data_IF_144950256904
#
_entry.id   IF_144950256904
#
_cell.length_a   1.000
_cell.length_b   1.000
_cell.length_c   1.000
_cell.angle_alpha   90.00
_cell.angle_beta   90.00
_cell.angle_gamma   90.00
#
_symmetry.space_group_name_H-M   'P 1'
#
loop_
_entity.id
_entity.type
_entity.pdbx_description
1 polymer ?
#
# COMPACT_ATOMS: atom_id res chain seq x y z
N UNK A 1 0.32 -1.72 27.84
CA UNK A 1 -0.40 -2.74 26.86
C UNK A 1 -0.60 -1.36 25.42
N UNK A 2 -0.17 -1.61 24.45
CA UNK A 2 -0.65 -0.38 23.75
C UNK A 2 -1.86 -1.13 22.48
N UNK A 3 -3.21 -0.19 22.23
CA UNK A 3 -3.89 -0.36 21.58
C UNK A 3 -3.69 -0.81 20.04
N UNK A 4 -3.56 -1.69 19.47
CA UNK A 4 -3.62 -1.79 18.04
C UNK A 4 -4.93 -0.90 17.42
N UNK A 5 -4.00 0.05 16.75
CA UNK A 5 -4.92 0.99 16.09
C UNK A 5 -5.56 0.40 14.92
N UNK A 6 -6.80 0.22 14.73
CA UNK A 6 -7.96 0.57 13.51
C UNK A 6 -7.05 1.49 12.89
N UNK A 7 -6.65 1.08 11.02
CA UNK A 7 -6.76 1.59 10.32
C UNK A 7 -7.91 2.40 9.72
N UNK A 8 -8.40 3.41 10.63
CA UNK A 8 -9.27 4.34 10.12
C UNK A 8 -9.20 5.22 9.15
N UNK A 9 -9.84 4.78 8.29
CA UNK A 9 -10.52 5.56 7.02
C UNK A 9 -9.87 7.12 7.28
N UNK A 10 -8.20 7.49 6.53
CA UNK A 10 -8.41 8.84 6.36
C UNK A 10 -9.38 9.50 5.21
N UNK A 11 -10.28 10.19 6.52
CA UNK A 11 -11.30 11.29 5.94
C UNK A 11 -10.41 12.17 4.73
N UNK A 12 -10.90 12.41 3.79
CA UNK A 12 -10.24 13.49 2.54
C UNK A 12 -10.44 14.49 3.80
N UNK A 13 -9.18 15.64 3.81
CA UNK A 13 -9.63 16.65 4.36
C UNK A 13 -10.50 17.60 3.63
N UNK A 14 -11.05 18.44 4.42
CA UNK A 14 -12.25 19.33 4.04
C UNK A 14 -11.82 20.84 3.06
N UNK A 15 -10.89 20.79 2.85
CA UNK A 15 -10.38 21.87 2.27
C UNK A 15 -9.64 21.17 0.64
N UNK A 16 -9.59 21.78 -0.58
CA UNK A 16 -8.45 21.77 -1.44
C UNK A 16 -7.70 22.30 -1.59
N UNK A 17 -6.84 20.70 -0.90
CA UNK A 17 -5.20 20.49 -0.77
C UNK A 17 -4.67 20.31 -2.28
N UNK A 18 -3.33 20.71 -2.24
CA UNK A 18 -2.84 20.89 -3.64
C UNK A 18 -3.02 19.40 -4.58
N UNK A 19 -3.33 19.03 -4.73
CA UNK A 19 -3.31 17.79 -5.66
C UNK A 19 -2.34 17.78 -6.39
N UNK A 20 -1.25 16.70 -5.51
CA UNK A 20 -0.03 16.24 -7.18
C UNK A 20 -0.48 15.89 -8.24
N UNK A 21 0.66 16.29 -9.06
CA UNK A 21 -0.38 16.16 -10.52
C UNK A 21 0.32 13.80 -10.31
N UNK A 22 -0.37 13.86 -10.66
CA UNK A 22 -0.23 12.57 -11.03
C UNK A 22 0.41 11.79 -12.35
N UNK A 23 0.73 12.64 -12.85
CA UNK A 23 1.96 12.50 -14.33
C UNK A 23 3.13 12.72 -14.18
N UNK A 24 4.19 12.39 -13.15
CA UNK A 24 5.17 12.60 -12.77
C UNK A 24 6.05 12.16 -13.94
N UNK A 25 7.33 12.81 -14.50
CA UNK A 25 8.37 12.64 -15.65
C UNK A 25 9.65 11.69 -14.44
N UNK A 26 10.11 10.61 -15.16
CA UNK A 26 11.05 9.21 -14.71
C UNK A 26 12.33 10.32 -15.64
N UNK A 27 13.38 10.80 -15.58
CA UNK A 27 14.62 11.22 -16.16
C UNK A 27 15.58 10.23 -15.66
N UNK A 28 16.23 9.34 -16.47
CA UNK A 28 17.29 8.60 -16.63
C UNK A 28 18.73 9.26 -17.48
N UNK A 29 19.70 9.27 -16.74
CA UNK A 29 20.89 10.33 -17.66
C UNK A 29 21.65 9.32 -17.30
N UNK A 30 22.35 9.09 -18.50
CA UNK A 30 23.86 8.30 -18.99
C UNK A 30 23.38 6.81 -18.37
N UNK A 31 22.31 6.28 -18.75
CA UNK A 31 22.25 4.59 -18.40
C UNK A 31 23.13 3.68 -19.17
N UNK A 32 24.12 2.79 -18.76
CA UNK A 32 24.38 2.17 -18.77
C UNK A 32 24.10 0.49 -19.21
N UNK A 33 22.90 0.36 -18.42
CA UNK A 33 22.73 -0.58 -18.82
C UNK A 33 21.05 -1.24 -19.74
N UNK A 34 20.89 -1.92 -20.74
CA UNK A 34 19.32 -1.50 -21.23
C UNK A 34 18.32 -2.48 -20.59
N UNK A 35 18.98 -3.29 -19.68
CA UNK A 35 17.83 -4.11 -18.85
C UNK A 35 17.44 -3.24 -17.67
N UNK A 36 18.17 -2.33 -17.30
CA UNK A 36 17.50 -1.04 -15.77
C UNK A 36 16.44 0.22 -16.85
N UNK A 37 17.39 0.20 -18.21
CA UNK A 37 15.62 1.06 -18.43
C UNK A 37 14.33 0.17 -18.90
N UNK A 38 14.33 -1.16 -18.98
CA UNK A 38 13.29 -2.04 -19.44
C UNK A 38 12.85 -2.23 -18.16
N UNK A 39 13.50 -2.85 -17.13
CA UNK A 39 12.81 -2.69 -15.43
C UNK A 39 12.18 -1.23 -15.15
N UNK A 40 12.91 -0.66 -15.40
CA UNK A 40 12.55 0.81 -15.07
C UNK A 40 11.07 1.06 -15.81
N UNK A 41 10.90 0.89 -16.58
CA UNK A 41 10.20 1.37 -17.65
C UNK A 41 8.46 -0.14 -16.74
N UNK A 42 8.74 -1.08 -16.27
CA UNK A 42 7.75 -1.75 -15.34
C UNK A 42 7.95 -1.28 -14.61
N UNK A 43 8.86 -1.26 -13.54
CA UNK A 43 8.29 -0.55 -11.93
C UNK A 43 7.32 0.89 -12.16
N UNK A 44 7.81 1.71 -13.29
CA UNK A 44 6.72 2.99 -13.54
C UNK A 44 5.19 2.38 -14.32
N UNK A 45 4.98 1.53 -14.67
CA UNK A 45 3.50 1.10 -14.98
C UNK A 45 2.89 0.75 -14.10
N UNK A 46 3.72 -0.25 -13.11
CA UNK A 46 3.16 -1.41 -11.53
C UNK A 46 2.53 -0.10 -11.02
N UNK A 47 3.30 1.29 -11.21
CA UNK A 47 2.97 2.51 -10.00
C UNK A 47 1.97 2.95 -10.99
N UNK A 48 0.93 3.38 -12.21
CA UNK A 48 0.80 3.69 -13.12
C UNK A 48 1.37 5.05 -14.05
N UNK A 49 2.45 5.15 -13.60
CA UNK A 49 3.03 6.11 -14.13
C UNK A 49 3.76 5.80 -15.78
N UNK A 50 4.01 7.08 -16.45
CA UNK A 50 4.22 6.55 -18.23
C UNK A 50 5.10 7.44 -18.74
N UNK A 51 5.80 8.36 -18.26
CA UNK A 51 6.56 9.53 -18.76
C UNK A 51 7.89 9.46 -18.31
N UNK A 52 8.78 8.79 -19.18
CA UNK A 52 10.21 8.10 -19.23
C UNK A 52 10.84 9.19 -20.58
N UNK A 53 12.12 9.31 -20.18
CA UNK A 53 13.06 10.03 -20.37
C UNK A 53 14.14 9.83 -20.59
N UNK A 54 14.96 9.80 -21.48
CA UNK A 54 16.91 9.15 -20.85
C UNK A 54 17.42 10.35 -21.92
N UNK A 55 18.16 10.78 -20.84
CA UNK A 55 19.51 11.57 -21.57
C UNK A 55 20.59 10.56 -21.42
N UNK A 56 21.02 11.32 -22.86
CA UNK A 56 22.46 10.35 -23.18
C UNK A 56 22.50 9.11 -22.87
N UNK A 57 21.83 8.21 -23.05
CA UNK A 57 21.90 6.75 -22.60
C UNK A 57 22.77 5.89 -23.54
N UNK A 58 23.70 5.09 -23.00
CA UNK A 58 25.01 4.49 -23.67
C UNK A 58 24.56 4.09 -25.08
N UNK A 59 23.55 3.42 -25.14
CA UNK A 59 22.95 2.80 -26.02
C UNK A 59 21.97 3.71 -27.49
N UNK A 60 22.21 3.96 -28.61
CA UNK A 60 21.33 4.52 -29.25
C UNK A 60 20.16 4.25 -29.64
N UNK A 61 20.08 3.02 -29.60
CA UNK A 61 19.32 1.93 -29.83
C UNK A 61 18.08 1.40 -28.29
N UNK A 62 18.86 1.97 -27.43
CA UNK A 62 18.01 1.69 -25.79
C UNK A 62 16.52 0.99 -25.72
N UNK A 63 16.47 1.74 -26.19
CA UNK A 63 14.24 1.29 -26.23
C UNK A 63 13.85 0.32 -26.81
N UNK A 64 14.48 -0.05 -28.11
CA UNK A 64 14.30 -1.34 -28.91
C UNK A 64 15.38 -2.32 -28.72
N UNK A 65 16.13 -2.21 -27.81
CA UNK A 65 17.44 -3.25 -27.23
C UNK A 65 16.45 -4.24 -26.99
N UNK A 66 16.77 -5.92 -26.91
CA UNK A 66 16.51 -7.23 -26.85
C UNK A 66 16.65 -6.80 -25.29
N UNK A 67 17.35 -6.59 -24.66
CA UNK A 67 17.32 -6.47 -22.96
C UNK A 67 16.40 -5.88 -22.57
N UNK A 68 16.13 -4.47 -23.08
CA UNK A 68 15.05 -3.77 -22.49
C UNK A 68 13.65 -4.06 -22.61
N UNK A 69 13.40 -4.85 -23.94
CA UNK A 69 11.97 -5.14 -23.94
C UNK A 69 12.01 -6.44 -23.14
N UNK A 70 13.00 -7.29 -23.39
CA UNK A 70 12.79 -8.29 -22.29
C UNK A 70 12.54 -7.75 -20.55
N UNK A 71 13.29 -6.96 -20.38
CA UNK A 71 12.77 -6.64 -18.95
C UNK A 71 11.70 -5.92 -18.98
N UNK A 72 11.04 -5.01 -19.73
CA UNK A 72 9.85 -4.49 -19.34
C UNK A 72 8.55 -5.49 -19.51
N UNK A 73 8.97 -6.50 -20.02
CA UNK A 73 7.89 -7.45 -20.13
C UNK A 73 6.24 -6.72 -20.33
N UNK A 74 5.30 -6.94 -19.85
CA UNK A 74 3.97 -5.67 -19.93
C UNK A 74 4.32 -4.32 -20.35
N UNK A 75 4.97 -3.87 -20.08
CA UNK A 75 5.09 -2.07 -19.89
C UNK A 75 5.92 -1.73 -21.58
N UNK A 76 5.84 -2.59 -22.90
CA UNK A 76 6.02 -2.33 -23.89
C UNK A 76 5.86 -0.41 -24.18
N UNK A 77 4.28 -0.43 -23.64
CA UNK A 77 3.57 0.88 -24.23
C UNK A 77 4.40 2.14 -23.99
N UNK A 78 5.16 2.20 -22.60
CA UNK A 78 6.11 2.81 -21.71
C UNK A 78 7.18 3.48 -22.21
N UNK A 79 8.00 2.24 -22.92
CA UNK A 79 9.13 2.09 -23.88
C UNK A 79 8.41 2.84 -24.92
N UNK A 80 7.48 2.69 -25.48
CA UNK A 80 7.34 3.41 -26.81
C UNK A 80 6.45 4.93 -27.02
N UNK A 81 6.46 5.47 -25.79
CA UNK A 81 6.11 6.86 -25.31
C UNK A 81 7.35 7.22 -25.00
N UNK A 82 8.49 6.38 -24.72
CA UNK A 82 9.77 7.16 -23.75
C UNK A 82 10.78 7.92 -25.06
N UNK A 83 11.03 8.91 -24.76
CA UNK A 83 11.67 9.98 -25.34
C UNK A 83 13.43 10.01 -24.77
N UNK A 84 14.44 10.02 -25.91
CA UNK A 84 15.75 9.89 -25.85
C UNK A 84 16.11 11.40 -26.17
N UNK A 85 16.91 12.08 -25.39
CA UNK A 85 17.15 13.15 -25.56
C UNK A 85 18.83 13.57 -25.87
N UNK A 86 19.61 14.61 -25.96
CA UNK A 86 20.70 14.93 -26.09
C UNK A 86 21.14 15.50 -24.54
N UNK A 87 20.48 16.38 -23.85
CA UNK A 87 20.50 17.33 -22.92
C UNK A 87 19.23 17.52 -21.85
N UNK A 88 19.75 17.58 -20.76
CA UNK A 88 19.13 17.81 -19.34
C UNK A 88 17.66 18.75 -19.87
N UNK A 89 18.46 20.23 -19.79
CA UNK A 89 16.96 20.69 -20.77
C UNK A 89 15.96 20.14 -21.03
N UNK A 90 16.30 19.72 -22.04
CA UNK A 90 15.30 19.24 -23.21
C UNK A 90 14.33 18.00 -22.30
N UNK A 91 15.44 17.52 -21.23
CA UNK A 91 14.42 16.46 -20.45
C UNK A 91 13.39 17.02 -19.01
N UNK A 92 13.71 18.63 -18.72
CA UNK A 92 13.08 18.95 -18.12
C UNK A 92 11.96 20.06 -18.95
N UNK A 93 11.70 20.28 -19.70
CA UNK A 93 10.91 20.93 -20.53
C UNK A 93 8.95 20.82 -19.82
N UNK A 94 8.64 21.46 -19.48
CA UNK A 94 6.92 21.62 -18.79
C UNK A 94 7.31 20.48 -17.50
N UNK A 95 8.60 20.72 -16.66
CA UNK A 95 8.89 19.93 -15.03
C UNK A 95 8.83 21.24 -14.31
N UNK A 96 8.15 21.50 -13.64
CA UNK A 96 8.10 22.70 -12.22
C UNK A 96 8.83 22.37 -10.89
N UNK A 97 9.11 21.02 -10.27
CA UNK A 97 9.87 20.30 -9.36
C UNK A 97 10.98 19.74 -9.62
N UNK A 98 12.02 19.47 -9.83
CA UNK A 98 12.95 19.11 -9.77
C UNK A 98 13.11 18.25 -8.77
N UNK A 99 13.27 17.08 -8.88
CA UNK A 99 13.53 16.27 -7.80
C UNK A 99 15.08 15.12 -8.24
N UNK A 100 16.48 15.02 -8.02
CA UNK A 100 17.42 14.60 -7.93
C UNK A 100 17.16 13.69 -6.81
N UNK A 101 17.74 12.54 -7.27
CA UNK A 101 18.23 11.43 -6.54
C UNK A 101 20.04 11.09 -5.81
N UNK A 102 19.93 11.03 -4.76
CA UNK A 102 21.18 10.73 -4.69
C UNK A 102 21.59 10.18 -3.02
N UNK A 103 22.42 9.58 -2.81
CA UNK A 103 22.93 8.59 -1.62
C UNK A 103 23.14 9.70 -0.46
N UNK A 104 24.62 10.35 -0.78
CA UNK A 104 24.83 11.53 -0.39
C UNK A 104 24.64 13.06 -0.16
N UNK A 105 23.92 13.96 0.69
CA UNK A 105 23.96 15.38 0.43
C UNK A 105 25.08 15.59 0.05
N UNK A 106 25.19 16.97 -1.11
CA UNK A 106 26.17 17.29 -1.65
C UNK A 106 26.61 18.88 -1.07
N UNK A 107 27.88 19.25 -1.01
CA UNK A 107 28.02 20.48 -0.77
C UNK A 107 27.26 21.50 -1.40
N UNK A 108 26.59 22.69 -1.16
CA UNK A 108 26.29 23.58 -2.09
C UNK A 108 24.94 23.33 -2.78
N UNK A 109 24.25 21.83 -2.51
CA UNK A 109 23.39 21.12 -2.67
C UNK A 109 21.96 21.43 -2.42
N UNK A 110 21.14 20.97 -2.87
CA UNK A 110 19.56 21.23 -2.67
C UNK A 110 18.69 21.07 -1.75
N UNK A 111 18.00 20.92 -0.84
CA UNK A 111 17.90 20.56 0.46
C UNK A 111 17.45 19.08 0.11
N UNK A 112 18.05 17.99 1.17
CA UNK A 112 18.10 16.45 1.15
C UNK A 112 16.70 16.28 2.23
N UNK A 113 16.11 15.17 1.39
CA UNK A 113 14.95 14.70 2.48
C UNK A 113 14.74 13.36 1.58
N UNK A 114 13.95 12.45 2.72
CA UNK A 114 13.64 11.16 2.41
C UNK A 114 12.33 11.44 1.37
N UNK A 115 12.06 10.21 0.65
CA UNK A 115 10.84 10.39 -0.32
C UNK A 115 9.61 10.75 0.34
N UNK A 116 9.92 9.88 1.35
CA UNK A 116 7.89 9.94 1.70
C UNK A 116 7.81 11.27 2.84
N UNK A 117 8.69 11.44 3.44
CA UNK A 117 8.79 13.13 4.17
C UNK A 117 8.57 13.82 3.20
N UNK A 118 8.97 14.11 2.11
CA UNK A 118 9.42 15.30 1.33
C UNK A 118 7.54 15.45 0.61
N UNK A 119 7.03 13.69 0.29
CA UNK A 119 5.94 14.39 -0.57
C UNK A 119 4.96 13.99 0.08
N UNK A 120 4.58 14.11 1.72
CA UNK A 120 3.90 14.19 3.03
C UNK A 120 3.46 16.06 3.36
N UNK A 121 5.09 16.21 2.99
CA UNK A 121 5.13 17.71 3.33
C UNK A 121 5.02 18.43 1.98
N UNK A 122 4.90 17.70 0.65
CA UNK A 122 4.42 18.72 -0.48
C UNK A 122 2.48 18.82 -0.29
N UNK A 123 1.97 17.60 -0.18
CA UNK A 123 0.46 17.59 0.35
C UNK A 123 -0.07 18.58 1.09
N UNK A 124 0.23 18.61 2.38
CA UNK A 124 0.31 19.36 3.40
C UNK A 124 0.60 21.06 3.23
N UNK A 125 1.34 21.15 2.79
CA UNK A 125 2.08 22.85 2.60
C UNK A 125 2.37 23.14 1.55
N UNK A 126 2.27 22.53 0.58
CA UNK A 126 2.21 22.61 -0.77
C UNK A 126 4.23 22.60 -1.43
N UNK A 127 4.69 22.77 -2.73
CA UNK A 127 5.91 22.69 -2.67
C UNK A 127 7.02 23.87 -2.03
N UNK A 128 6.47 25.03 -2.43
CA UNK A 128 7.41 26.28 -1.36
C UNK A 128 7.36 26.17 0.22
N UNK A 129 6.56 25.21 0.65
CA UNK A 129 6.87 25.07 2.21
C UNK A 129 7.57 24.02 2.36
N UNK A 130 7.20 23.12 1.77
CA UNK A 130 8.09 21.65 1.55
C UNK A 130 9.33 21.57 1.53
N UNK A 131 10.07 22.64 1.21
CA UNK A 131 10.99 23.39 0.63
C UNK A 131 12.10 24.36 1.71
N UNK A 132 10.81 24.70 2.87
CA UNK A 132 11.01 25.11 4.21
C UNK A 132 11.03 26.72 3.52
N UNK A 133 10.30 27.11 2.38
CA UNK A 133 10.16 28.29 1.74
C UNK A 133 8.94 28.57 2.57
N UNK A 134 8.97 29.76 3.26
CA UNK A 134 7.66 30.28 3.86
C UNK A 134 7.00 31.24 3.18
N UNK A 135 6.35 31.44 2.61
CA UNK A 135 5.99 33.24 1.82
C UNK A 135 4.81 33.78 2.58
N UNK A 136 5.17 34.94 2.85
CA UNK A 136 4.84 35.95 3.51
C UNK A 136 3.06 36.24 3.16
N UNK A 137 2.71 35.66 2.01
CA UNK A 137 1.64 35.71 0.82
C UNK A 137 1.28 34.89 0.82
N UNK A 138 -0.17 34.86 1.22
CA UNK A 138 -1.00 33.51 0.93
C UNK A 138 -1.13 33.82 -0.68
N UNK A 139 -1.01 32.68 -1.55
CA UNK A 139 -0.97 32.71 -3.15
C UNK A 139 -2.23 32.77 -4.02
N UNK A 140 -2.80 33.85 -4.17
CA UNK A 140 -3.87 34.50 -4.68
C UNK A 140 -5.14 33.18 -5.26
N UNK A 141 -4.75 32.50 -5.52
CA UNK A 141 -5.37 30.87 -5.40
C UNK A 141 -4.70 29.88 -5.39
N UNK A 142 -5.49 28.58 -5.16
CA UNK A 142 -4.82 27.10 -5.02
C UNK A 142 -3.29 26.83 -6.39
N UNK A 143 -2.48 27.20 -5.95
CA UNK A 143 -1.54 26.37 -6.65
C UNK A 143 -1.72 25.21 -7.35
N UNK A 144 -1.61 25.32 -8.72
CA UNK A 144 -2.14 23.99 -9.71
C UNK A 144 -0.16 22.95 -9.13
N UNK A 145 -1.16 21.77 -8.93
CA UNK A 145 -0.53 20.76 -8.55
C UNK A 145 1.51 20.56 -9.53
N UNK A 146 2.60 21.06 -9.09
CA UNK A 146 3.74 21.32 -9.67
C UNK A 146 4.27 19.89 -10.29
N UNK A 147 4.23 19.56 -12.08
CA UNK A 147 4.73 18.59 -12.55
C UNK A 147 5.85 18.23 -11.81
N UNK A 148 6.33 17.10 -10.89
CA UNK A 148 7.52 16.68 -10.89
C UNK A 148 8.28 15.85 -11.67
N UNK A 149 9.43 15.90 -11.75
CA UNK A 149 10.98 15.18 -12.45
C UNK A 149 11.41 14.64 -12.00
N UNK A 150 11.30 13.47 -11.67
CA UNK A 150 12.97 11.92 -11.15
C UNK A 150 13.78 12.36 -11.52
N UNK A 151 14.91 12.81 -11.23
CA UNK A 151 16.22 12.70 -11.97
C UNK A 151 17.03 11.28 -11.17
N UNK A 152 17.30 10.62 -11.68
CA UNK A 152 18.62 9.52 -11.68
C UNK A 152 19.88 9.60 -12.25
N UNK A 153 20.70 9.29 -12.13
CA UNK A 153 21.98 9.11 -12.49
C UNK A 153 22.44 7.41 -13.03
N UNK A 154 23.33 7.70 -13.49
CA UNK A 154 23.98 6.55 -14.27
C UNK A 154 24.42 5.76 -13.25
N UNK A 155 24.61 4.54 -13.40
CA UNK A 155 24.51 3.01 -12.51
C UNK A 155 25.60 2.73 -11.44
N UNK A 156 26.59 3.39 -12.21
CA UNK A 156 28.68 3.57 -11.55
C UNK A 156 28.53 4.99 -11.04
N UNK A 157 28.00 6.06 -12.04
CA UNK A 157 28.90 7.08 -10.89
C UNK A 157 27.55 8.03 -10.51
N UNK A 158 26.58 7.77 -10.44
CA UNK A 158 25.30 8.30 -10.32
C UNK A 158 24.88 9.61 -10.70
N UNK A 159 24.55 10.79 -10.18
CA UNK A 159 23.84 12.52 -11.00
C UNK A 159 25.40 13.28 -10.86
N UNK A 160 26.00 13.72 -11.66
CA UNK A 160 26.85 14.67 -11.45
C UNK A 160 26.62 15.90 -10.49
N UNK A 161 27.27 16.90 -10.35
CA UNK A 161 27.34 17.70 -9.09
C UNK A 161 26.48 18.50 -9.79
N UNK A 162 26.48 18.83 -11.23
CA UNK A 162 26.03 19.81 -11.93
C UNK A 162 24.26 19.49 -12.12
N UNK A 163 23.92 18.11 -12.29
CA UNK A 163 22.82 17.73 -12.07
C UNK A 163 21.75 17.97 -11.11
N UNK A 164 22.75 17.56 -10.07
CA UNK A 164 22.09 17.80 -8.54
C UNK A 164 22.02 19.21 -8.49
N UNK A 165 22.74 20.09 -8.41
CA UNK A 165 22.68 21.58 -8.56
C UNK A 165 21.55 22.35 -9.14
N UNK A 166 21.04 21.67 -10.52
CA UNK A 166 19.61 21.96 -10.86
C UNK A 166 18.95 21.41 -10.54
N UNK A 167 18.58 20.87 -9.65
CA UNK A 167 17.30 20.42 -8.61
C UNK A 167 16.94 21.07 -7.35
N UNK A 168 15.66 21.11 -7.24
CA UNK A 168 14.95 22.16 -6.07
C UNK A 168 14.51 20.97 -4.88
N UNK A 169 15.29 19.79 -4.87
CA UNK A 169 15.34 18.60 -3.85
C UNK A 169 16.23 17.65 -4.02
N UNK A 170 17.12 17.15 -3.05
CA UNK A 170 17.68 15.96 -3.36
C UNK A 170 16.84 14.83 -2.30
N UNK A 171 16.15 13.63 -3.28
CA UNK A 171 15.29 12.96 -2.60
C UNK A 171 16.65 11.92 -2.10
N UNK A 172 16.51 11.17 -1.08
CA UNK A 172 17.93 10.07 -0.67
C UNK A 172 16.92 9.14 0.28
N UNK A 173 16.96 7.86 -0.66
CA UNK A 173 16.48 6.66 -0.56
C UNK A 173 16.97 6.12 1.26
N UNK A 174 16.19 6.37 2.20
CA UNK A 174 16.68 5.58 3.11
C UNK A 174 17.33 3.91 3.26
N UNK A 175 18.77 3.53 2.73
CA UNK A 175 18.70 2.53 2.62
C UNK A 175 20.19 2.17 4.27
N UNK A 176 20.23 0.45 4.07
CA UNK A 176 21.52 0.68 5.65
C UNK A 176 22.51 1.16 5.79
N UNK A 177 22.96 1.61 6.43
CA UNK A 177 24.38 2.65 6.48
C UNK A 177 25.31 2.16 6.33
N UNK A 178 25.98 1.07 6.11
CA UNK A 178 26.99 -0.18 5.40
C UNK A 178 26.90 -0.14 4.16
N UNK A 179 25.55 0.31 3.78
CA UNK A 179 25.72 -0.55 2.39
C UNK A 179 24.36 0.52 1.39
N UNK A 180 24.69 1.32 1.10
CA UNK A 180 23.41 2.02 0.67
C UNK A 180 23.32 2.22 -1.09
N UNK A 181 24.12 1.03 -2.09
CA UNK A 181 23.83 1.08 -3.21
C UNK A 181 23.14 0.69 -4.20
N UNK A 182 21.56 1.05 -4.33
CA UNK A 182 20.65 0.76 -5.21
C UNK A 182 20.59 0.22 -6.33
N UNK A 183 20.34 -0.46 -7.17
CA UNK A 183 20.16 -0.66 -8.50
C UNK A 183 18.89 0.61 -8.99
N UNK A 184 19.44 1.39 -10.50
CA UNK A 184 18.57 2.13 -10.89
C UNK A 184 16.94 1.86 -10.92
N UNK A 185 16.49 0.76 -11.65
CA UNK A 185 15.26 0.38 -11.72
C UNK A 185 15.00 0.34 -10.14
N UNK A 186 15.58 -0.49 -8.83
CA UNK A 186 14.86 -0.60 -7.57
C UNK A 186 15.15 1.01 -7.23
N UNK A 187 16.05 1.65 -7.46
CA UNK A 187 15.66 3.24 -7.00
C UNK A 187 14.44 3.57 -7.79
N UNK A 188 14.20 3.89 -8.69
CA UNK A 188 12.91 4.45 -9.90
C UNK A 188 11.45 3.46 -8.98
N UNK A 189 11.46 2.44 -8.62
CA UNK A 189 10.55 1.38 -8.00
C UNK A 189 10.30 2.09 -6.87
N UNK A 190 11.17 2.06 -5.82
CA UNK A 190 10.72 2.91 -4.85
C UNK A 190 10.03 4.58 -5.05
N UNK A 191 10.80 5.03 -5.13
CA UNK A 191 10.22 6.21 -5.88
C UNK A 191 9.30 6.55 -6.54
N UNK A 192 8.79 5.12 -7.22
CA UNK A 192 6.89 5.69 -7.44
C UNK A 192 6.50 4.92 -7.08
N UNK A 193 6.74 4.13 -5.91
CA UNK A 193 5.68 3.60 -5.14
C UNK A 193 5.38 4.42 -4.06
N UNK A 194 6.65 5.42 -3.55
CA UNK A 194 6.72 6.43 -2.51
C UNK A 194 5.47 7.77 -3.10
N UNK A 195 5.57 7.93 -3.95
CA UNK A 195 4.85 8.75 -4.90
C UNK A 195 3.37 8.43 -5.03
N UNK A 196 2.75 7.03 -5.50
CA UNK A 196 2.05 6.40 -5.67
C UNK A 196 1.15 6.18 -3.96
N UNK A 197 1.87 6.10 -3.40
CA UNK A 197 1.31 6.43 -1.57
C UNK A 197 0.59 7.91 -1.78
N UNK A 198 1.32 8.55 -1.99
CA UNK A 198 0.93 9.88 -1.67
C UNK A 198 0.06 10.41 -2.48
N UNK A 199 -0.25 9.97 -3.63
CA UNK A 199 -1.34 10.40 -4.61
C UNK A 199 -2.94 9.19 -4.29
N UNK A 200 -2.39 8.73 -3.09
CA UNK A 200 -3.71 7.77 -2.39
C UNK A 200 -3.53 6.48 -2.43
N UNK A 201 -2.62 5.87 -3.25
CA UNK A 201 -2.36 4.71 -3.26
C UNK A 201 -3.33 3.98 -4.51
N UNK A 202 -3.33 2.18 -4.17
CA UNK A 202 -4.15 1.66 -5.12
C UNK A 202 -4.76 0.60 -3.97
N UNK A 203 -6.07 0.53 -3.91
CA UNK A 203 -6.86 -0.39 -3.14
C UNK A 203 -6.43 -1.71 -3.55
N UNK A 204 -6.55 -2.36 -2.22
CA UNK A 204 -6.09 -3.74 -2.56
C UNK A 204 -7.28 -4.60 -1.82
N UNK A 205 -7.92 -5.54 -2.82
CA UNK A 205 -9.12 -6.16 -2.38
C UNK A 205 -9.01 -7.14 -1.47
N UNK A 206 -9.13 -6.69 -0.49
CA UNK A 206 -9.22 -7.95 0.44
C UNK A 206 -9.84 -9.50 0.31
N UNK A 207 -9.39 -10.30 0.20
CA UNK A 207 -10.11 -11.82 0.07
C UNK A 207 -10.57 -12.19 1.02
N UNK A 208 -10.49 -11.95 2.45
CA UNK A 208 -11.14 -11.90 3.62
C UNK A 208 -12.66 -12.36 3.54
N UNK A 209 -13.81 -13.12 3.14
CA UNK A 209 -14.87 -13.16 3.46
C UNK A 209 -15.33 -12.41 4.62
N UNK A 210 -15.92 -11.16 5.08
CA UNK A 210 -16.45 -10.69 5.98
C UNK A 210 -16.81 -11.60 7.18
N UNK A 211 -16.37 -11.75 7.84
CA UNK A 211 -16.65 -13.57 8.75
C UNK A 211 -17.71 -12.34 9.44
N UNK A 212 -19.22 -12.98 9.26
CA UNK A 212 -20.35 -13.05 10.40
C UNK A 212 -20.01 -13.34 11.52
N UNK A 213 -19.87 -12.55 12.56
CA UNK A 213 -19.05 -12.98 13.82
C UNK A 213 -20.64 -12.95 14.51
N UNK A 214 -20.88 -14.30 15.35
CA UNK A 214 -21.89 -14.51 16.37
C UNK A 214 -21.86 -13.75 17.26
N UNK A 215 -23.10 -13.74 17.56
CA UNK A 215 -23.83 -12.48 19.08
C UNK A 215 -23.24 -13.49 20.11
N UNK A 216 -23.53 -12.44 21.47
CA UNK A 216 -23.43 -13.28 22.72
C UNK A 216 -24.26 -14.59 23.18
N UNK A 217 -25.74 -14.32 22.45
CA UNK A 217 -26.70 -15.02 22.82
C UNK A 217 -26.33 -16.73 21.70
N UNK A 218 -25.44 -16.13 20.67
CA UNK A 218 -25.04 -17.59 19.91
C UNK A 218 -24.09 -18.48 20.87
N UNK A 219 -23.27 -17.60 21.15
CA UNK A 219 -22.16 -17.96 22.48
C UNK A 219 -22.29 -18.46 23.46
N UNK A 220 -23.47 -17.81 23.97
CA UNK A 220 -24.55 -18.93 25.11
C UNK A 220 -24.80 -20.21 24.74
N UNK A 221 -25.37 -20.50 24.10
CA UNK A 221 -25.93 -21.54 23.13
C UNK A 221 -25.09 -22.34 22.76
N UNK A 222 -23.59 -22.10 22.67
CA UNK A 222 -22.98 -23.54 22.45
C UNK A 222 -22.51 -23.98 23.44
N UNK A 223 -22.21 -22.87 24.82
CA UNK A 223 -21.50 -23.35 25.80
C UNK A 223 -22.84 -23.99 26.75
N UNK A 224 -23.98 -23.74 26.74
CA UNK A 224 -25.28 -24.62 27.27
C UNK A 224 -25.35 -25.80 26.76
N UNK A 225 -25.11 -26.23 25.17
CA UNK A 225 -24.92 -26.99 24.72
C UNK A 225 -23.60 -28.24 24.77
N UNK A 226 -22.44 -27.71 25.06
CA UNK A 226 -21.17 -28.74 25.83
C UNK A 226 -21.82 -28.72 27.30
N UNK A 227 -22.28 -27.79 28.24
CA UNK A 227 -22.35 -28.57 29.53
C UNK A 227 -23.51 -29.48 29.70
N UNK A 228 -24.39 -29.76 28.75
CA UNK A 228 -25.39 -30.86 28.52
C UNK A 228 -24.51 -31.85 28.04
N UNK A 229 -23.70 -31.84 27.12
CA UNK A 229 -23.48 -32.81 26.51
C UNK A 229 -21.88 -33.73 27.50
N UNK A 230 -21.63 -32.76 28.23
CA UNK A 230 -20.04 -32.41 28.88
C UNK A 230 -20.67 -33.73 30.44
N UNK A 231 -22.12 -33.22 30.68
CA UNK A 231 -23.05 -33.68 32.35
C UNK A 231 -23.25 -35.11 32.01
N UNK A 232 -23.77 -35.74 30.25
CA UNK A 232 -24.41 -36.10 29.63
C UNK A 232 -23.83 -37.63 29.50
N UNK A 233 -22.38 -37.64 28.84
CA UNK A 233 -21.32 -38.11 28.99
C UNK A 233 -20.32 -38.59 30.77
N UNK A 234 -20.68 -37.69 31.32
CA UNK A 234 -20.27 -37.93 32.62
C UNK A 234 -18.80 -37.14 32.81
N UNK A 235 -18.89 -37.08 32.37
CA UNK A 235 -17.43 -35.61 32.08
C UNK A 235 -17.50 -33.90 33.10
N UNK A 236 -18.37 -34.03 32.92
CA UNK A 236 -18.88 -32.97 33.74
C UNK A 236 -20.07 -33.08 35.28
N UNK A 237 -19.49 -33.52 36.39
CA UNK A 237 -20.27 -33.33 37.43
C UNK A 237 -21.34 -32.48 37.94
N UNK A 238 -22.31 -32.28 38.01
CA UNK A 238 -23.13 -31.33 38.30
C UNK A 238 -23.42 -30.73 39.73
N UNK A 239 -23.08 -31.93 40.60
CA UNK A 239 -22.52 -32.07 42.49
C UNK A 239 -21.67 -31.28 42.51
N UNK A 240 -20.30 -31.04 41.61
CA UNK A 240 -18.84 -30.90 41.98
C UNK A 240 -18.46 -30.25 40.43
N UNK A 241 -18.96 -29.76 39.78
CA UNK A 241 -18.65 -28.64 38.40
C UNK A 241 -17.42 -27.98 38.61
N UNK A 242 -16.68 -27.88 39.21
CA UNK A 242 -15.39 -27.25 39.41
C UNK A 242 -15.39 -25.50 38.47
N UNK A 243 -14.15 -25.37 38.31
CA UNK A 243 -14.21 -24.11 37.36
C UNK A 243 -13.92 -24.69 35.76
N UNK A 244 -14.69 -25.70 35.13
CA UNK A 244 -14.70 -26.16 34.10
C UNK A 244 -15.26 -25.06 33.44
N UNK A 245 -16.67 -24.93 33.41
CA UNK A 245 -17.71 -24.29 32.60
C UNK A 245 -17.33 -22.58 32.17
N UNK A 246 -17.14 -21.85 33.58
CA UNK A 246 -16.23 -20.28 33.77
C UNK A 246 -14.84 -20.53 32.90
N UNK A 247 -14.29 -21.48 32.65
CA UNK A 247 -12.75 -21.70 31.96
C UNK A 247 -13.46 -21.62 30.40
N UNK A 248 -14.23 -22.66 30.19
CA UNK A 248 -14.79 -22.85 28.23
C UNK A 248 -15.08 -21.69 28.24
N UNK A 249 -16.18 -20.55 29.29
CA UNK A 249 -16.68 -19.31 28.60
C UNK A 249 -15.81 -18.36 28.34
N UNK A 250 -14.62 -18.41 29.14
CA UNK A 250 -13.38 -17.81 29.01
C UNK A 250 -12.31 -17.56 27.74
N UNK A 251 -12.26 -19.21 27.54
CA UNK A 251 -11.62 -19.64 26.38
C UNK A 251 -12.38 -18.87 24.95
N UNK A 252 -13.81 -19.30 24.93
CA UNK A 252 -14.42 -18.43 23.60
C UNK A 252 -14.58 -17.04 23.60
N UNK A 253 -14.55 -16.66 24.83
CA UNK A 253 -14.62 -14.83 24.83
C UNK A 253 -13.07 -14.33 24.90
N UNK A 254 -12.03 -14.76 24.82
CA UNK A 254 -11.32 -14.13 23.91
C UNK A 254 -11.10 -13.80 22.84
N UNK A 255 -11.77 -14.82 22.06
CA UNK A 255 -11.75 -14.63 20.12
C UNK A 255 -13.19 -14.78 19.70
N UNK A 256 -13.68 -13.97 18.64
CA UNK A 256 -15.06 -13.32 18.56
C UNK A 256 -15.04 -14.41 17.47
N UNK A 257 -16.03 -15.42 17.47
CA UNK A 257 -16.60 -16.64 17.07
C UNK A 257 -16.91 -16.00 15.48
N UNK A 258 -17.03 -16.66 14.39
CA UNK A 258 -17.59 -16.78 13.42
C UNK A 258 -18.84 -17.52 13.73
N UNK A 259 -19.59 -17.16 13.13
CA UNK A 259 -21.05 -17.80 12.64
C UNK A 259 -21.04 -19.35 12.41
N UNK A 260 -19.94 -19.55 11.71
CA UNK A 260 -19.90 -20.88 10.82
C UNK A 260 -18.44 -21.64 12.01
N UNK A 261 -18.19 -21.43 12.73
CA UNK A 261 -16.98 -21.46 13.90
C UNK A 261 -18.24 -22.02 15.00
N UNK A 262 -19.34 -21.23 15.59
CA UNK A 262 -20.52 -21.61 16.53
C UNK A 262 -21.15 -22.95 15.63
N UNK A 263 -21.62 -23.19 14.56
CA UNK A 263 -22.00 -24.29 14.52
C UNK A 263 -21.18 -25.51 13.87
N UNK A 264 -20.07 -25.25 14.00
CA UNK A 264 -18.61 -26.28 13.42
C UNK A 264 -18.60 -26.75 15.56
N UNK A 265 -19.14 -26.00 16.67
CA UNK A 265 -18.70 -26.33 17.75
C UNK A 265 -20.29 -26.63 18.32
N UNK A 266 -21.24 -26.71 18.02
CA UNK A 266 -22.08 -27.56 17.98
C UNK A 266 -22.53 -28.34 17.18
N UNK A 267 -21.95 -28.74 16.24
CA UNK A 267 -21.93 -29.77 15.30
C UNK A 267 -20.57 -30.75 16.34
N UNK A 268 -19.46 -30.53 16.21
CA UNK A 268 -18.91 -31.13 17.71
C UNK A 268 -19.58 -31.82 18.71
N UNK A 269 -20.40 -31.05 19.40
CA UNK A 269 -21.27 -31.07 20.68
C UNK A 269 -22.79 -32.58 19.95
N UNK A 270 -23.06 -32.36 19.18
CA UNK A 270 -23.82 -33.44 18.03
C UNK A 270 -23.29 -34.93 18.10
N UNK A 271 -22.28 -34.68 17.63
CA UNK A 271 -21.45 -36.30 17.30
C UNK A 271 -21.06 -36.53 18.51
N UNK A 272 -20.62 -35.89 19.84
CA UNK A 272 -20.57 -36.61 21.20
C UNK A 272 -21.70 -37.32 21.61
N UNK A 273 -23.33 -36.71 21.49
CA UNK A 273 -24.08 -36.85 21.97
C UNK A 273 -24.40 -38.40 21.23
N UNK A 274 -24.17 -38.04 19.68
CA UNK A 274 -24.62 -39.66 19.09
C UNK A 274 -23.92 -40.81 19.78
N UNK A 275 -22.33 -40.42 19.86
CA UNK A 275 -21.49 -41.48 20.38
C UNK A 275 -21.65 -42.31 21.35
N UNK A 276 -22.15 -40.99 22.84
CA UNK A 276 -22.78 -41.82 23.56
C UNK A 276 -24.30 -42.17 23.65
N UNK A 277 -25.03 -42.78 22.63
CA UNK A 277 -25.99 -42.97 22.53
C UNK A 277 -27.03 -42.09 23.16
N UNK A 278 -27.13 -40.78 23.18
CA UNK A 278 -27.87 -39.69 23.93
C UNK A 278 -28.95 -39.43 22.55
N UNK A 279 -30.26 -39.61 23.31
CA UNK A 279 -31.35 -38.56 21.70
C UNK A 279 -31.06 -37.38 22.13
N UNK A 280 -30.27 -36.99 20.49
CA UNK A 280 -30.41 -35.70 19.72
C UNK A 280 -31.77 -34.92 19.70
N UNK A 281 -31.71 -34.01 20.61
CA UNK A 281 -33.22 -33.49 20.10
C UNK A 281 -32.77 -31.96 19.43
N UNK A 282 -33.14 -32.15 18.03
CA UNK A 282 -33.26 -31.49 16.75
C UNK A 282 -33.57 -29.53 17.43
N UNK A 283 -32.61 -28.67 17.59
CA UNK A 283 -33.18 -27.59 18.02
C UNK A 283 -34.18 -27.05 16.67
N UNK A 284 -34.92 -26.02 17.08
CA UNK A 284 -35.41 -25.38 16.80
C UNK A 284 -35.22 -24.63 14.81
N UNK A 285 -35.26 -24.89 13.64
CA UNK A 285 -35.24 -24.44 12.73
C UNK A 285 -34.70 -22.87 13.10
N UNK A 286 -34.02 -21.96 12.49
CA UNK A 286 -33.47 -20.83 12.66
C UNK A 286 -34.63 -20.27 11.73
N UNK A 287 -35.41 -18.98 12.14
CA UNK A 287 -36.57 -18.36 11.66
C UNK A 287 -35.66 -17.94 10.05
N UNK A 288 -36.52 -18.14 9.19
CA UNK A 288 -36.14 -17.78 7.45
C UNK A 288 -36.14 -16.75 7.64
N UNK A 289 -34.92 -16.18 6.96
CA UNK A 289 -34.36 -15.29 6.67
C UNK A 289 -35.23 -14.46 6.01
N UNK A 290 -35.52 -13.25 6.06
CA UNK A 290 -36.59 -12.84 5.01
C UNK A 290 -35.74 -12.02 4.01
N UNK A 291 -36.07 -12.50 2.66
CA UNK A 291 -35.52 -11.38 1.67
C UNK A 291 -35.74 -10.55 1.41
N UNK A 292 -35.12 -9.66 1.41
CA UNK A 292 -35.66 -8.00 1.32
C UNK A 292 -35.77 -7.94 -0.08
N UNK A 293 -37.03 -7.67 -0.92
CA UNK A 293 -37.62 -7.33 -2.20
C UNK A 293 -35.93 -5.89 -2.77
N UNK A 294 -35.76 -6.49 -4.08
CA UNK A 294 -34.43 -5.75 -4.82
C UNK A 294 -35.18 -4.10 -4.61
N UNK A 295 -34.59 -3.36 -4.53
CA UNK A 295 -34.41 -1.96 -4.35
C UNK A 295 -34.85 -1.34 -5.90
N UNK A 296 -35.84 -0.95 -6.04
CA UNK A 296 -36.54 -0.48 -7.53
C UNK A 296 -35.65 0.89 -7.57
N UNK A 297 -34.18 0.96 -8.37
CA UNK A 297 -33.87 2.19 -9.34
C UNK A 297 -35.00 2.84 -9.83
N UNK A 298 -35.63 4.01 -9.04
CA UNK A 298 -36.64 5.10 -9.67
C UNK A 298 -35.21 6.17 -11.23
N UNK A 299 -35.88 6.09 -12.21
CA UNK A 299 -34.75 6.81 -13.24
C UNK A 299 -34.99 7.84 -12.88
#
# INVERSE_FOLDING_TARGET
MPEAAIVGRRRAPPWNMPVLDPTPRFILIETSHPGNVGAAARAMKVMGFGDLVLVRPRYADVLSHEETVAMASGAADVLTRARVVGRMEDALDGVQLVCATAMTPRDFGPPTAAPRVFFEALQGSGWPGALGLTSAAEPPSPPEAPRLGFVLGSERYGLSNEDVYRAHVCLSIPTHPGYGSLNLAQAVQLLAYEYRQALGGFEVQGRSPAAQWADAQAVAGVLLHWQQVLQAVGFLDPQAPKKLMPRLQQLLNRTPLAQEEVHILRGMARAVERAAGLACEDPPAPPATRQMPPRTTLK
#
